data_IF_645556460610
#
_entry.id   IF_645556460610
#
_cell.length_a   1.000
_cell.length_b   1.000
_cell.length_c   1.000
_cell.angle_alpha   90.00
_cell.angle_beta   90.00
_cell.angle_gamma   90.00
#
_symmetry.space_group_name_H-M   'P 1'
#
loop_
_entity.id
_entity.type
_entity.pdbx_description
1 polymer ?
#
# COMPACT_ATOMS: atom_id res chain seq x y z
N UNK A 1 -28.82 24.07 -11.77
CA UNK A 1 -27.44 24.80 -11.30
C UNK A 1 -25.91 24.17 -11.50
N UNK A 2 -25.13 23.94 -11.60
CA UNK A 2 -23.62 23.67 -11.84
C UNK A 2 -23.24 23.02 -10.23
N UNK A 3 -23.19 21.87 -10.06
CA UNK A 3 -22.26 21.85 -9.15
C UNK A 3 -21.12 22.21 -9.45
N UNK A 4 -20.34 23.15 -8.61
CA UNK A 4 -19.32 23.19 -9.34
C UNK A 4 -18.15 22.07 -8.44
N UNK A 5 -17.32 22.01 -9.34
CA UNK A 5 -15.86 20.65 -9.14
C UNK A 5 -15.30 21.31 -7.81
N UNK A 6 -15.32 20.47 -7.05
CA UNK A 6 -14.81 20.92 -5.96
C UNK A 6 -13.13 21.34 -5.98
N UNK A 7 -12.77 22.42 -5.46
CA UNK A 7 -11.37 22.53 -5.87
C UNK A 7 -10.50 22.06 -5.16
N UNK A 8 -10.02 20.86 -5.25
CA UNK A 8 -8.63 20.53 -5.05
C UNK A 8 -7.45 21.05 -5.02
N UNK A 9 -7.61 21.76 -5.88
CA UNK A 9 -6.26 22.82 -5.62
C UNK A 9 -5.97 23.59 -4.11
N UNK A 10 -7.03 23.93 -3.30
CA UNK A 10 -6.71 24.74 -2.01
C UNK A 10 -5.79 23.53 -1.05
N UNK A 11 -6.00 22.25 -1.33
CA UNK A 11 -5.25 21.00 -0.72
C UNK A 11 -4.00 20.09 -1.02
N UNK A 12 -3.86 20.60 -2.41
CA UNK A 12 -2.53 20.80 -3.39
C UNK A 12 -1.65 21.52 -2.66
N UNK A 13 -0.66 21.79 -2.23
CA UNK A 13 0.09 22.70 -2.12
C UNK A 13 0.84 22.22 -3.83
N UNK A 14 0.16 23.40 -5.09
CA UNK A 14 0.99 22.91 -6.08
C UNK A 14 2.53 22.92 -5.81
N UNK A 15 2.82 21.84 -6.21
CA UNK A 15 4.38 21.58 -6.97
C UNK A 15 4.30 21.91 -8.71
N UNK A 16 4.22 23.19 -8.27
CA UNK A 16 4.24 23.72 -9.84
C UNK A 16 5.95 23.84 -10.60
N UNK A 17 6.21 22.67 -10.89
CA UNK A 17 7.71 22.26 -11.58
C UNK A 17 7.27 21.22 -12.51
N UNK A 18 7.63 21.39 -13.91
CA UNK A 18 8.06 20.25 -14.47
C UNK A 18 8.29 19.26 -13.86
N UNK A 19 8.30 18.15 -13.73
CA UNK A 19 8.63 17.09 -13.23
C UNK A 19 9.84 16.37 -13.99
N UNK A 20 10.97 16.58 -14.47
CA UNK A 20 12.03 15.81 -14.85
C UNK A 20 12.10 14.58 -15.13
N UNK A 21 11.98 13.69 -15.80
CA UNK A 21 11.91 12.30 -15.91
C UNK A 21 13.22 12.13 -14.70
N UNK A 22 12.99 10.77 -13.90
CA UNK A 22 14.22 10.22 -13.77
C UNK A 22 15.16 9.41 -14.04
N UNK A 23 16.39 10.10 -13.77
CA UNK A 23 17.46 8.67 -14.33
C UNK A 23 16.87 7.49 -13.73
N UNK A 24 17.06 6.13 -14.48
CA UNK A 24 17.31 5.14 -14.13
C UNK A 24 17.77 4.68 -13.25
N UNK A 25 18.97 5.61 -13.08
CA UNK A 25 19.90 5.08 -11.43
C UNK A 25 19.40 5.83 -10.20
N UNK A 26 18.49 6.80 -10.56
CA UNK A 26 17.90 7.65 -9.76
C UNK A 26 16.76 6.97 -9.14
N UNK A 27 15.81 6.18 -9.73
CA UNK A 27 14.81 5.02 -9.43
C UNK A 27 14.71 4.30 -8.52
N UNK A 28 15.84 3.73 -8.41
CA UNK A 28 16.77 2.57 -7.52
C UNK A 28 16.24 3.66 -6.17
N UNK A 29 17.61 4.87 -6.10
CA UNK A 29 17.74 5.62 -5.15
C UNK A 29 16.33 5.60 -4.71
N UNK A 30 15.35 6.45 -5.22
CA UNK A 30 14.20 7.20 -4.96
C UNK A 30 12.94 5.58 -4.61
N UNK A 31 13.09 4.50 -4.80
CA UNK A 31 12.14 3.04 -4.15
C UNK A 31 13.16 2.75 -2.69
N UNK A 32 14.48 2.67 -3.06
CA UNK A 32 15.20 2.43 -1.79
C UNK A 32 14.83 3.50 -0.54
N UNK A 33 14.60 5.17 -1.24
CA UNK A 33 13.77 5.58 0.41
C UNK A 33 12.93 5.64 0.53
N UNK A 34 12.02 5.55 -0.43
CA UNK A 34 10.37 5.13 -0.40
C UNK A 34 10.37 3.94 0.45
N UNK A 35 11.07 2.71 -0.04
CA UNK A 35 11.08 1.45 1.45
C UNK A 35 11.53 2.17 2.61
N UNK A 36 12.45 2.76 2.92
CA UNK A 36 13.20 3.16 4.54
C UNK A 36 12.00 4.33 4.81
N UNK A 37 11.41 5.09 4.35
CA UNK A 37 10.24 5.86 5.06
C UNK A 37 8.96 5.27 5.56
N UNK A 38 8.98 3.96 4.80
CA UNK A 38 8.13 2.82 5.35
C UNK A 38 8.34 2.00 6.31
N UNK A 39 9.60 1.37 6.29
CA UNK A 39 10.25 0.61 7.42
C UNK A 39 9.71 1.98 8.79
N UNK A 40 10.57 3.03 8.98
CA UNK A 40 10.63 3.85 9.83
C UNK A 40 8.83 4.30 10.38
N UNK A 41 8.03 4.22 9.49
CA UNK A 41 6.60 4.24 9.56
C UNK A 41 5.98 3.22 10.55
N UNK A 42 6.89 2.11 10.60
CA UNK A 42 6.67 0.75 10.94
C UNK A 42 5.83 -0.55 10.61
N UNK A 43 5.99 -0.07 9.09
CA UNK A 43 6.13 -1.38 8.05
C UNK A 43 7.33 -2.64 8.88
N UNK A 44 7.05 -3.86 9.15
CA UNK A 44 8.39 -4.62 8.88
C UNK A 44 8.79 -4.77 7.48
N UNK A 45 8.06 -4.92 6.29
CA UNK A 45 8.04 -4.80 4.82
C UNK A 45 7.49 -3.75 3.80
N UNK A 46 8.22 -3.49 3.13
CA UNK A 46 8.26 -2.54 1.95
C UNK A 46 8.23 -3.26 0.54
N UNK A 47 7.59 -3.60 -0.08
CA UNK A 47 7.58 -3.95 -1.81
C UNK A 47 6.91 -2.81 -2.74
N UNK A 48 7.79 -3.35 -3.67
CA UNK A 48 7.19 -2.03 -5.02
C UNK A 48 6.40 -3.36 -6.05
N UNK A 49 6.03 -3.37 -6.63
CA UNK A 49 4.90 -3.66 -7.62
C UNK A 49 4.86 -3.03 -8.91
N UNK A 50 5.33 -3.28 -10.62
CA UNK A 50 4.77 -2.86 -11.49
C UNK A 50 3.26 -2.49 -11.69
N UNK A 51 2.44 -1.44 -11.75
CA UNK A 51 1.28 -1.48 -11.87
C UNK A 51 0.96 -2.09 -13.20
N UNK A 52 1.42 -2.54 -14.27
CA UNK A 52 1.26 -3.21 -15.52
C UNK A 52 1.25 -4.28 -15.08
N UNK A 53 2.05 -4.93 -14.19
CA UNK A 53 1.62 -6.56 -13.65
C UNK A 53 0.59 -7.05 -13.03
N UNK A 54 -0.49 -6.19 -12.80
CA UNK A 54 -1.99 -6.50 -12.97
C UNK A 54 -2.73 -6.84 -13.66
N UNK A 55 -2.04 -6.38 -14.77
CA UNK A 55 -3.44 -6.70 -15.34
C UNK A 55 -3.18 -7.67 -16.27
N UNK A 56 -2.80 -8.70 -16.14
CA UNK A 56 -2.68 -10.46 -16.14
C UNK A 56 -3.80 -10.73 -15.80
N UNK A 57 -3.93 -10.35 -14.22
CA UNK A 57 -4.73 -10.57 -13.36
C UNK A 57 -5.83 -10.43 -12.70
N UNK A 58 -6.36 -9.13 -12.87
CA UNK A 58 -6.91 -8.49 -12.37
C UNK A 58 -7.80 -8.23 -13.88
N UNK A 59 -9.69 -7.74 -13.97
CA UNK A 59 -9.95 -7.30 -14.89
C UNK A 59 -10.10 -5.40 -14.75
N UNK A 60 -10.49 -4.86 -15.90
CA UNK A 60 -10.73 -3.38 -16.13
C UNK A 60 -11.30 -3.09 -15.06
N UNK A 61 -11.35 -1.97 -14.10
CA UNK A 61 -12.21 -1.92 -12.98
C UNK A 61 -11.15 -2.21 -11.72
N UNK A 62 -10.37 -3.11 -11.76
CA UNK A 62 -9.55 -3.34 -10.69
C UNK A 62 -8.11 -3.28 -10.34
N UNK A 63 -7.13 -2.23 -11.73
CA UNK A 63 -6.28 -2.26 -11.92
C UNK A 63 -6.21 -1.26 -10.98
N UNK A 64 -4.97 -0.58 -10.77
CA UNK A 64 -4.30 0.40 -10.44
C UNK A 64 -4.63 1.55 -10.78
N UNK A 65 -4.50 1.51 -12.32
CA UNK A 65 -4.63 2.90 -13.25
C UNK A 65 -6.04 3.33 -12.86
N UNK A 66 -7.25 2.00 -12.94
CA UNK A 66 -8.78 2.51 -12.42
C UNK A 66 -8.80 3.14 -11.32
N UNK A 67 -8.13 3.53 -10.25
CA UNK A 67 -8.23 3.97 -9.14
C UNK A 67 -7.20 5.36 -9.47
N UNK A 68 -6.13 5.07 -9.77
CA UNK A 68 -4.98 6.88 -10.28
C UNK A 68 -4.94 6.71 -11.33
N UNK A 69 -5.52 7.35 -12.30
CA UNK A 69 -5.10 7.52 -13.39
C UNK A 69 -3.68 7.61 -13.80
N UNK A 70 -2.84 7.07 -14.97
CA UNK A 70 -1.45 6.75 -15.18
C UNK A 70 -0.75 6.18 -13.91
N UNK A 71 -1.20 5.28 -12.61
CA UNK A 71 -0.42 4.95 -11.60
C UNK A 71 0.74 3.73 -12.60
N UNK A 72 1.85 3.89 -12.17
CA UNK A 72 3.14 3.37 -12.73
C UNK A 72 3.43 2.21 -11.75
N UNK A 73 3.32 2.40 -10.59
CA UNK A 73 3.54 1.96 -9.49
C UNK A 73 2.74 1.49 -8.38
N UNK A 74 2.78 0.36 -7.43
CA UNK A 74 2.16 -0.01 -6.33
C UNK A 74 2.91 -0.37 -5.18
N UNK A 75 2.97 0.35 -4.72
CA UNK A 75 3.69 0.17 -2.74
C UNK A 75 3.11 -0.20 -2.09
N UNK A 76 3.44 -1.35 -1.79
CA UNK A 76 3.02 -2.09 -0.59
C UNK A 76 3.62 -2.33 0.71
N UNK A 77 2.78 -1.80 1.87
CA UNK A 77 3.41 -1.79 3.12
C UNK A 77 3.12 -3.58 3.82
N UNK A 78 3.65 -4.23 4.67
CA UNK A 78 3.55 -5.06 5.38
C UNK A 78 4.13 -5.22 6.49
N UNK A 79 3.16 -5.48 7.61
CA UNK A 79 3.39 -5.69 9.35
C UNK A 79 3.38 -6.81 9.61
N UNK A 80 4.30 -7.71 10.17
CA UNK A 80 3.87 -8.42 11.72
C UNK A 80 2.36 -9.13 11.89
N UNK A 81 1.88 -9.90 12.22
CA UNK A 81 0.39 -10.04 12.77
C UNK A 81 0.82 -9.54 14.55
N UNK A 82 -0.29 -9.79 15.22
CA UNK A 82 0.01 -9.70 16.69
C UNK A 82 0.62 -9.80 17.47
N UNK A 83 1.14 -9.56 18.40
CA UNK A 83 1.73 -9.53 19.84
C UNK A 83 1.11 -11.15 20.03
N UNK A 84 2.88 -11.91 20.33
CA UNK A 84 2.95 -12.89 21.25
C UNK A 84 1.59 -13.03 22.28
N UNK A 85 1.54 -12.00 22.38
CA UNK A 85 1.04 -12.18 24.40
C UNK A 85 -0.40 -12.09 23.44
N UNK A 86 -1.00 -11.46 22.19
CA UNK A 86 -2.45 -11.57 21.82
C UNK A 86 -2.31 -12.79 21.47
N UNK A 87 -1.47 -13.33 20.43
CA UNK A 87 -1.86 -14.93 20.43
C UNK A 87 -1.78 -15.80 21.36
N UNK A 88 -1.32 -15.93 22.54
CA UNK A 88 -1.53 -16.46 23.71
C UNK A 88 -2.70 -15.91 24.60
N UNK A 89 -3.41 -15.31 24.34
CA UNK A 89 -4.71 -14.76 24.62
C UNK A 89 -5.66 -15.76 24.72
N UNK A 90 -6.35 -16.11 25.77
CA UNK A 90 -7.49 -16.85 25.59
C UNK A 90 -8.87 -16.32 24.99
N UNK A 91 -8.65 -14.71 25.16
CA UNK A 91 -9.81 -14.12 24.42
C UNK A 91 -9.62 -13.69 23.18
N UNK A 92 -9.95 -14.92 22.15
CA UNK A 92 -10.42 -15.02 21.06
C UNK A 92 -10.49 -13.48 19.94
N UNK A 93 -11.65 -12.65 20.81
CA UNK A 93 -12.04 -11.29 20.48
C UNK A 93 -11.43 -10.53 20.75
N UNK A 94 -10.28 -10.27 21.35
CA UNK A 94 -9.00 -9.57 21.86
C UNK A 94 -8.28 -9.76 20.65
N UNK A 95 -7.82 -11.07 20.20
CA UNK A 95 -6.84 -11.56 19.11
C UNK A 95 -7.09 -10.84 17.80
N UNK A 96 -8.42 -10.69 17.61
CA UNK A 96 -9.30 -10.18 16.18
C UNK A 96 -9.12 -8.99 16.50
N UNK A 97 -9.25 -8.33 17.38
CA UNK A 97 -9.69 -6.85 17.51
C UNK A 97 -7.67 -6.29 17.48
N UNK A 98 -6.81 -7.03 18.01
CA UNK A 98 -5.47 -6.37 17.74
C UNK A 98 -4.57 -7.23 16.49
N UNK A 99 -5.23 -8.11 16.12
CA UNK A 99 -4.77 -8.54 14.65
C UNK A 99 -5.25 -7.74 13.26
N UNK A 100 -5.91 -6.71 13.45
CA UNK A 100 -6.13 -5.46 12.94
C UNK A 100 -5.32 -4.39 13.39
N UNK A 101 -4.02 -4.19 13.73
CA UNK A 101 -3.02 -3.42 13.89
C UNK A 101 -3.12 -2.04 12.55
N UNK A 102 -3.75 -0.71 13.22
CA UNK A 102 -3.67 0.07 11.93
C UNK A 102 -2.37 0.41 11.61
N UNK A 103 -1.20 -0.15 12.19
CA UNK A 103 0.11 -0.05 11.78
C UNK A 103 0.46 0.44 9.96
N UNK A 104 0.13 -1.02 9.28
CA UNK A 104 -0.03 -0.71 7.70
C UNK A 104 -0.79 -0.09 7.07
N UNK A 105 -1.80 0.92 7.96
CA UNK A 105 -2.70 1.92 7.35
C UNK A 105 -1.71 2.78 7.77
N UNK A 106 -1.01 3.44 8.88
CA UNK A 106 -0.34 4.31 8.96
C UNK A 106 1.27 4.52 7.86
N UNK A 107 1.76 3.22 7.80
CA UNK A 107 3.01 3.13 7.08
C UNK A 107 2.36 3.93 5.23
N UNK A 108 1.68 3.07 4.84
CA UNK A 108 1.03 3.23 3.55
C UNK A 108 0.49 5.37 3.38
N UNK A 109 -0.02 5.34 4.54
CA UNK A 109 -0.51 7.36 4.21
C UNK A 109 0.60 8.16 4.40
N UNK A 110 1.87 7.60 5.37
CA UNK A 110 2.90 8.24 5.32
C UNK A 110 3.78 7.96 4.31
N UNK A 111 3.94 6.99 3.61
CA UNK A 111 4.94 6.52 2.17
C UNK A 111 4.02 6.97 0.83
N UNK A 112 2.68 7.74 1.10
CA UNK A 112 1.65 8.50 0.08
C UNK A 112 1.97 9.76 0.11
N UNK A 113 1.95 10.12 1.49
CA UNK A 113 2.69 11.85 1.34
C UNK A 113 3.90 11.80 1.15
N UNK A 114 4.76 11.32 1.33
CA UNK A 114 6.32 11.13 1.43
C UNK A 114 6.75 11.86 -0.24
N UNK A 115 5.39 10.55 -1.49
CA UNK A 115 6.07 10.33 -2.57
C UNK A 115 5.93 11.82 -2.98
N UNK A 116 4.52 12.41 -2.47
CA UNK A 116 3.96 13.64 -3.07
C UNK A 116 4.76 15.46 -2.76
N UNK A 117 4.99 15.13 -0.97
CA UNK A 117 5.88 16.02 -0.94
C UNK A 117 7.24 16.18 -1.28
N UNK A 118 7.80 14.64 -1.24
CA UNK A 118 9.54 15.10 -1.85
C UNK A 118 9.66 14.65 -3.01
N UNK A 119 8.72 13.82 -3.78
CA UNK A 119 9.32 13.16 -4.99
C UNK A 119 8.00 14.28 -6.15
N UNK A 120 7.10 14.87 -6.00
CA UNK A 120 6.06 15.67 -6.63
C UNK A 120 5.12 14.74 -7.68
N UNK A 121 5.66 13.10 -7.47
CA UNK A 121 4.45 12.98 -7.93
C UNK A 121 2.96 12.23 -7.11
N UNK A 122 1.93 11.87 -7.76
CA UNK A 122 0.78 11.60 -7.34
C UNK A 122 0.59 10.25 -6.23
N UNK A 123 0.10 10.16 -5.14
CA UNK A 123 0.34 8.97 -4.93
C UNK A 123 -0.94 8.89 -3.90
N UNK A 124 -2.04 7.57 -3.70
CA UNK A 124 -3.37 7.01 -3.00
C UNK A 124 -2.96 6.40 -2.29
N UNK A 125 -3.05 6.61 -1.16
CA UNK A 125 -3.53 5.35 0.06
C UNK A 125 -4.71 4.35 -0.24
N UNK A 126 -4.20 3.35 -0.36
CA UNK A 126 -4.81 2.25 -0.63
C UNK A 126 -5.38 1.60 1.03
N UNK A 127 -6.56 1.99 1.53
CA UNK A 127 -7.27 0.95 2.77
C UNK A 127 -7.35 -0.41 2.73
N UNK A 128 -6.55 -1.30 3.29
CA UNK A 128 -7.00 -2.36 3.85
C UNK A 128 -8.10 -3.07 4.25
N UNK A 129 -8.62 -2.54 5.09
CA UNK A 129 -9.92 -2.81 5.79
C UNK A 129 -10.56 -2.19 4.94
N UNK A 130 -12.12 -2.69 4.22
CA UNK A 130 -12.89 -1.80 3.89
C UNK A 130 -14.04 -1.46 5.36
N UNK A 131 -13.92 0.00 4.99
CA UNK A 131 -14.85 0.80 5.59
C UNK A 131 -16.51 0.37 4.93
N UNK A 132 -17.44 0.31 5.84
CA UNK A 132 -18.65 0.35 5.65
C UNK A 132 -19.13 -1.52 4.77
N UNK A 133 -18.61 -2.54 5.05
CA UNK A 133 -19.07 -3.75 4.14
C UNK A 133 -18.29 -3.39 2.63
N UNK A 134 -17.86 -2.87 2.25
CA UNK A 134 -16.90 -2.72 0.98
C UNK A 134 -15.76 -3.46 0.49
N UNK A 135 -15.38 -4.14 -0.53
CA UNK A 135 -14.42 -5.13 -0.75
C UNK A 135 -13.06 -3.78 -1.07
N UNK A 136 -11.57 -4.42 -0.58
CA UNK A 136 -11.06 -2.81 -1.06
C UNK A 136 -10.95 -2.95 -2.63
N UNK A 137 -10.83 -1.83 -3.31
CA UNK A 137 -11.04 -1.80 -4.56
C UNK A 137 -9.53 -2.94 -5.16
N UNK A 138 -8.66 -2.34 -4.58
CA UNK A 138 -7.31 -3.29 -5.08
C UNK A 138 -7.51 -4.69 -4.26
N UNK A 139 -6.49 -5.52 -5.21
CA UNK A 139 -6.36 -7.02 -4.24
C UNK A 139 -4.71 -6.58 -3.08
N UNK A 140 -4.89 -7.00 -2.27
CA UNK A 140 -4.21 -6.60 -1.26
C UNK A 140 -3.04 -8.04 -1.56
N UNK A 141 -3.73 -8.76 -1.54
CA UNK A 141 -3.25 -10.53 -1.75
C UNK A 141 -1.82 -10.14 -2.85
N UNK A 142 -2.82 -10.18 -4.00
CA UNK A 142 -1.81 -10.10 -5.37
C UNK A 142 -1.16 -8.82 -5.31
N UNK A 143 -1.13 -7.70 -4.76
CA UNK A 143 -0.20 -6.63 -4.54
C UNK A 143 0.66 -7.24 -3.74
N UNK A 144 1.08 -7.69 -2.78
CA UNK A 144 1.85 -7.94 -1.82
C UNK A 144 2.94 -9.59 -2.67
N UNK A 145 2.07 -10.18 -2.99
CA UNK A 145 2.95 -10.96 -4.35
C UNK A 145 3.71 -10.62 -5.66
N UNK A 146 2.95 -9.89 -5.91
CA UNK A 146 3.62 -9.26 -7.20
C UNK A 146 4.72 -8.54 -6.96
N UNK A 147 4.70 -7.67 -5.65
CA UNK A 147 5.64 -6.81 -4.69
C UNK A 147 6.86 -7.51 -4.01
N UNK A 148 6.64 -8.93 -4.50
CA UNK A 148 8.20 -10.01 -4.13
C UNK A 148 7.76 -10.22 -2.57
N UNK A 149 6.39 -9.89 -1.54
CA UNK A 149 7.11 -9.89 0.10
C UNK A 149 6.48 -11.68 0.22
N UNK A 150 5.81 -12.23 -0.29
CA UNK A 150 5.92 -13.23 -0.36
C UNK A 150 4.96 -14.40 -1.25
N UNK A 151 4.41 -15.40 -0.94
CA UNK A 151 3.58 -16.58 -1.53
C UNK A 151 2.43 -16.56 -1.01
N UNK A 152 1.53 -16.69 -1.88
CA UNK A 152 -0.05 -17.02 -1.31
C UNK A 152 -0.23 -18.31 -0.72
N UNK A 153 -1.00 -18.35 0.52
CA UNK A 153 -1.09 -19.38 0.92
C UNK A 153 -2.41 -20.41 0.39
N UNK A 154 -2.32 -21.56 0.54
CA UNK A 154 -3.98 -22.43 0.25
C UNK A 154 -4.90 -21.90 0.31
N UNK A 155 -5.14 -21.37 1.72
CA UNK A 155 -6.18 -21.02 1.89
C UNK A 155 -6.78 -19.48 1.49
N UNK A 156 -5.55 -18.84 0.46
CA UNK A 156 -5.71 -18.14 -0.65
C UNK A 156 -6.24 -16.63 -0.02
N UNK A 157 -6.14 -16.44 2.04
CA UNK A 157 -6.16 -15.26 2.51
C UNK A 157 -5.44 -14.78 3.39
N UNK A 158 -4.22 -15.08 2.95
CA UNK A 158 -2.86 -14.80 3.69
C UNK A 158 -1.63 -14.70 3.01
N UNK A 159 -0.66 -14.24 3.37
CA UNK A 159 0.90 -14.02 2.32
C UNK A 159 1.87 -14.85 3.36
N UNK A 160 2.53 -15.23 2.69
CA UNK A 160 3.53 -16.60 3.79
C UNK A 160 4.92 -16.13 3.29
N UNK A 161 5.50 -15.39 4.10
CA UNK A 161 7.21 -14.84 3.67
C UNK A 161 7.97 -15.79 4.35
N UNK A 162 8.65 -16.41 3.87
CA UNK A 162 9.65 -17.20 4.07
C UNK A 162 10.89 -16.85 5.51
N UNK A 163 10.88 -15.43 6.00
CA UNK A 163 11.56 -15.40 7.18
C UNK A 163 10.24 -14.72 8.38
N UNK A 164 9.66 -14.09 7.88
CA UNK A 164 8.93 -13.41 8.94
C UNK A 164 7.43 -14.37 9.22
N UNK A 165 6.86 -15.70 8.34
CA UNK A 165 5.77 -16.43 8.25
C UNK A 165 4.77 -15.64 7.60
N UNK A 166 3.08 -15.48 8.66
CA UNK A 166 2.34 -14.84 8.31
C UNK A 166 2.11 -13.64 8.31
N UNK A 167 2.31 -12.51 7.30
CA UNK A 167 1.62 -11.20 7.59
C UNK A 167 0.30 -10.35 7.45
N UNK A 168 0.36 -9.26 7.35
CA UNK A 168 -0.48 -8.51 7.24
C UNK A 168 -0.16 -7.22 6.13
N UNK A 169 -1.22 -6.77 5.47
CA UNK A 169 -1.23 -5.75 4.04
C UNK A 169 -1.76 -4.69 4.52
N UNK A 170 -1.24 -3.27 3.81
CA UNK A 170 -1.92 -2.23 3.88
C UNK A 170 -1.32 -1.48 2.35
#
# INVERSE_FOLDING_TARGET
GARGEPNIRGLMTTVEGEVEATDPSDLEVVTNAIKQVGITAGATLVGVASADAFNEYVPVGHRPEDFLPGAQSVVVSASLGPTNAAWQSPNRRLMEITGYDFRENVASIVIAEHIERTHGYLAMHAPALPTSGQQPPLSMMLSAVLAGLGTRSIAANIILNPTYGMMFFA
#
